data_IF_556637218683
#
_entry.id   IF_556637218683
#
_cell.length_a   1.000
_cell.length_b   1.000
_cell.length_c   1.000
_cell.angle_alpha   90.00
_cell.angle_beta   90.00
_cell.angle_gamma   90.00
#
_symmetry.space_group_name_H-M   'P 1'
#
loop_
_entity.id
_entity.type
_entity.pdbx_description
1 polymer ?
#
# COMPACT_ATOMS: atom_id res chain seq x y z
N UNK A 1 -12.98 -8.38 0.35
CA UNK A 1 -11.67 -8.55 -0.40
C UNK A 1 -11.26 -9.54 -1.03
N UNK A 2 -10.84 -9.66 -2.39
CA UNK A 2 -10.26 -11.14 -2.80
C UNK A 2 -9.06 -11.18 -2.50
N UNK A 3 -8.21 -12.21 -2.05
CA UNK A 3 -7.18 -12.66 -1.46
C UNK A 3 -6.06 -12.26 -2.84
N UNK A 4 -4.91 -12.02 -2.38
CA UNK A 4 -4.09 -11.74 -3.92
C UNK A 4 -2.47 -11.76 -2.57
N UNK A 5 -1.84 -13.10 -3.57
CA UNK A 5 -0.44 -13.45 -3.10
C UNK A 5 0.60 -13.12 -4.64
N UNK A 6 1.52 -12.40 -3.53
CA UNK A 6 2.66 -11.40 -4.82
C UNK A 6 3.90 -11.19 -4.05
N UNK A 7 5.04 -11.83 -5.13
CA UNK A 7 6.21 -11.31 -4.86
C UNK A 7 7.10 -9.73 -5.11
N UNK A 8 6.98 -9.08 -3.85
CA UNK A 8 7.59 -7.73 -4.00
C UNK A 8 9.15 -7.73 -4.35
N UNK A 9 9.87 -6.51 -4.38
CA UNK A 9 11.15 -6.36 -4.12
C UNK A 9 11.53 -6.27 -2.92
N UNK A 10 12.70 -6.43 -1.98
CA UNK A 10 12.95 -5.60 -0.68
C UNK A 10 12.83 -4.52 -0.55
N UNK A 11 13.46 -3.77 -1.81
CA UNK A 11 13.29 -2.34 -1.40
C UNK A 11 11.40 -2.05 -1.25
N UNK A 12 10.43 -2.14 -2.31
CA UNK A 12 9.20 -1.88 -2.60
C UNK A 12 8.58 -2.45 -0.46
N UNK A 13 8.82 -3.36 -0.38
CA UNK A 13 8.68 -4.11 1.36
C UNK A 13 8.96 -3.22 2.05
N UNK A 14 10.19 -2.64 1.93
CA UNK A 14 10.54 -1.77 3.34
C UNK A 14 10.22 -0.37 3.23
N UNK A 15 9.64 0.03 1.61
CA UNK A 15 8.90 1.66 1.70
C UNK A 15 7.72 1.46 2.42
N UNK A 16 7.11 0.36 2.02
CA UNK A 16 5.65 -0.13 2.12
C UNK A 16 5.54 -0.04 3.98
N UNK A 17 6.12 -1.11 4.39
CA UNK A 17 6.67 -1.19 5.82
C UNK A 17 6.68 0.38 6.75
N UNK A 18 7.89 1.36 6.02
CA UNK A 18 8.11 2.54 6.37
C UNK A 18 6.90 3.38 6.46
N UNK A 19 5.90 3.65 5.41
CA UNK A 19 4.99 3.93 5.34
C UNK A 19 3.93 3.71 6.90
N UNK A 20 3.66 2.32 7.16
CA UNK A 20 3.06 1.84 8.21
C UNK A 20 3.18 2.50 9.92
N UNK A 21 5.04 2.12 9.74
CA UNK A 21 5.35 2.93 10.84
C UNK A 21 4.78 4.37 10.86
N UNK A 22 5.33 5.60 9.78
CA UNK A 22 5.53 6.44 9.98
C UNK A 22 3.96 7.16 10.24
N UNK A 23 2.49 6.28 9.95
CA UNK A 23 1.20 6.54 10.06
C UNK A 23 1.05 6.46 11.81
N UNK A 24 1.77 5.25 12.32
CA UNK A 24 1.63 4.60 13.97
C UNK A 24 2.20 6.27 14.48
N UNK A 25 3.47 6.60 14.49
CA UNK A 25 4.24 7.61 14.97
C UNK A 25 2.79 8.92 14.76
N UNK A 26 2.31 8.98 13.43
CA UNK A 26 1.82 10.28 13.48
C UNK A 26 -0.33 10.00 14.15
N UNK A 27 0.03 8.69 15.58
CA UNK A 27 -0.85 8.85 15.67
C UNK A 27 -2.08 7.96 15.73
N UNK A 28 -1.88 7.57 14.64
CA UNK A 28 -3.30 6.41 13.98
C UNK A 28 -3.16 5.17 14.58
N UNK A 29 -4.25 4.40 15.22
CA UNK A 29 -4.21 3.56 16.15
C UNK A 29 -4.05 2.02 15.07
N UNK A 30 -3.29 1.43 15.77
CA UNK A 30 -2.83 0.27 15.59
C UNK A 30 -3.88 -0.48 14.23
N UNK A 31 -5.12 -0.67 15.32
CA UNK A 31 -6.62 -1.58 14.21
C UNK A 31 -6.51 -0.56 12.92
N UNK A 32 -6.69 0.02 12.48
CA UNK A 32 -6.55 0.97 11.39
C UNK A 32 -5.69 1.04 10.52
N UNK A 33 -4.19 0.49 10.74
CA UNK A 33 -2.70 0.52 9.82
C UNK A 33 -2.19 -0.76 9.91
N UNK A 34 -2.46 -1.60 8.80
CA UNK A 34 -1.33 -2.52 8.37
C UNK A 34 -0.64 -2.77 7.20
N UNK A 35 0.79 -3.49 7.02
CA UNK A 35 1.20 -3.78 5.85
C UNK A 35 0.26 -4.02 4.57
N UNK A 36 -0.39 -4.97 4.82
CA UNK A 36 -1.85 -5.47 3.94
C UNK A 36 -2.74 -4.03 3.60
N UNK A 37 -2.97 -3.63 4.64
CA UNK A 37 -4.00 -2.99 4.00
C UNK A 37 -3.66 -1.47 3.53
N UNK A 38 -1.99 -0.99 3.62
CA UNK A 38 -1.44 -0.22 2.78
C UNK A 38 -0.73 -0.56 1.88
N UNK A 39 -0.70 -1.62 1.53
CA UNK A 39 -0.45 -2.63 0.11
C UNK A 39 -1.72 -2.50 -0.65
N UNK A 40 -2.63 -2.66 -0.45
CA UNK A 40 -3.69 -3.02 -1.05
C UNK A 40 -4.17 -1.45 -0.86
N UNK A 41 -3.88 -0.31 -0.61
CA UNK A 41 -4.55 0.89 -0.97
C UNK A 41 -3.37 1.28 -2.14
N UNK A 42 -2.13 1.09 -1.86
CA UNK A 42 -1.20 1.50 -3.44
C UNK A 42 -1.51 0.85 -4.29
N UNK A 43 -1.51 -0.60 -4.48
CA UNK A 43 -2.60 -1.67 -5.70
C UNK A 43 -3.37 -0.72 -6.33
N UNK A 44 -4.46 -0.48 -5.35
CA UNK A 44 -5.98 0.67 -5.85
C UNK A 44 -5.42 1.61 -6.75
N UNK A 45 -3.92 2.29 -6.32
CA UNK A 45 -3.96 3.80 -6.56
C UNK A 45 -3.22 3.28 -7.69
N UNK A 46 -2.46 3.02 -7.97
CA UNK A 46 -1.77 2.23 -9.11
C UNK A 46 -2.37 2.13 -10.23
N UNK A 47 -3.61 1.53 -10.29
CA UNK A 47 -4.85 0.99 -11.14
C UNK A 47 -5.00 2.18 -11.54
N UNK A 48 -5.61 3.25 -10.34
CA UNK A 48 -6.08 4.70 -10.59
C UNK A 48 -5.37 5.36 -11.78
N UNK A 49 -4.19 5.46 -11.60
CA UNK A 49 -2.60 5.95 -12.21
C UNK A 49 -2.66 5.16 -13.23
N UNK A 50 -2.92 4.29 -13.54
CA UNK A 50 -2.60 3.30 -14.77
C UNK A 50 -3.56 3.50 -15.90
N UNK A 51 -5.14 3.41 -15.27
CA UNK A 51 -5.96 3.71 -16.51
C UNK A 51 -6.29 5.47 -17.11
N UNK A 52 -5.83 6.36 -15.56
CA UNK A 52 -6.00 7.72 -16.25
C UNK A 52 -5.00 7.91 -17.35
N UNK A 53 -3.58 6.85 -17.61
CA UNK A 53 -2.59 6.83 -17.94
C UNK A 53 -2.92 6.51 -19.62
N UNK A 54 -3.77 5.62 -19.51
CA UNK A 54 -4.47 4.74 -20.98
C UNK A 54 -5.30 5.57 -21.95
N UNK A 55 -5.75 6.51 -21.11
CA UNK A 55 -7.12 7.64 -21.76
C UNK A 55 -6.15 8.74 -22.08
N UNK A 56 -4.99 8.84 -22.11
CA UNK A 56 -4.18 9.77 -23.05
C UNK A 56 -3.48 9.62 -24.28
#
# INVERSE_FOLDING_TARGET
MAKVNVYISNEVHNKITAIVEKRRQEGARDKDISFSGTSSMLLELGLRVYEAQMER
#
